data_IF_376174455354
#
_entry.id   IF_376174455354
#
_cell.length_a   1.000
_cell.length_b   1.000
_cell.length_c   1.000
_cell.angle_alpha   90.00
_cell.angle_beta   90.00
_cell.angle_gamma   90.00
#
_symmetry.space_group_name_H-M   'P 1'
#
loop_
_entity.id
_entity.type
_entity.pdbx_description
1 polymer ?
#
# COMPACT_ATOMS: atom_id res chain seq x y z
N UNK A 1 -28.16 38.80 -14.13
CA UNK A 1 -28.56 37.56 -13.39
C UNK A 1 -27.04 36.49 -14.52
N UNK A 2 -25.68 37.32 -14.31
CA UNK A 2 -24.77 36.36 -14.57
C UNK A 2 -24.06 36.01 -13.94
N UNK A 3 -23.75 37.04 -12.55
CA UNK A 3 -23.09 36.46 -11.20
C UNK A 3 -23.26 34.76 -10.77
N UNK A 4 -24.46 34.54 -11.09
CA UNK A 4 -24.81 33.17 -10.41
C UNK A 4 -24.36 31.91 -10.66
N UNK A 5 -23.95 31.96 -11.65
CA UNK A 5 -23.48 30.90 -12.54
C UNK A 5 -22.16 30.27 -12.73
N UNK A 6 -21.28 31.35 -12.10
CA UNK A 6 -20.04 31.44 -11.73
C UNK A 6 -19.70 30.66 -10.61
N UNK A 7 -20.52 30.61 -9.17
CA UNK A 7 -20.27 30.49 -8.45
C UNK A 7 -20.33 28.34 -8.47
N UNK A 8 -21.71 28.14 -9.39
CA UNK A 8 -21.91 26.95 -9.42
C UNK A 8 -20.81 26.21 -9.95
N UNK A 9 -20.27 26.34 -10.41
CA UNK A 9 -19.04 26.06 -11.05
C UNK A 9 -17.63 25.69 -10.65
N UNK A 10 -17.73 26.87 -9.32
CA UNK A 10 -16.09 26.44 -8.63
C UNK A 10 -16.45 25.53 -7.53
N UNK A 11 -17.73 25.03 -7.21
CA UNK A 11 -18.35 24.08 -6.07
C UNK A 11 -18.29 22.59 -6.71
N UNK A 12 -18.06 22.45 -8.03
CA UNK A 12 -18.19 21.37 -9.00
C UNK A 12 -16.88 21.27 -9.09
N UNK A 13 -16.09 22.06 -8.86
CA UNK A 13 -14.54 21.19 -8.87
C UNK A 13 -13.99 21.38 -7.70
N UNK A 14 -14.60 21.47 -6.85
CA UNK A 14 -13.88 21.36 -5.26
C UNK A 14 -14.13 20.07 -4.99
N UNK A 15 -14.63 19.03 -5.67
CA UNK A 15 -14.83 17.34 -5.48
C UNK A 15 -13.64 16.43 -5.50
N UNK A 16 -12.54 16.87 -5.53
CA UNK A 16 -11.58 16.29 -5.47
C UNK A 16 -11.80 15.58 -4.25
N UNK A 17 -12.64 14.89 -4.00
CA UNK A 17 -12.79 13.90 -2.63
C UNK A 17 -11.89 13.22 -2.69
N UNK A 18 -10.87 13.01 -1.72
CA UNK A 18 -10.20 12.04 -1.03
C UNK A 18 -10.27 10.82 -0.92
N UNK A 19 -9.83 9.70 -1.83
CA UNK A 19 -10.35 8.16 -1.49
C UNK A 19 -11.42 8.09 0.14
N UNK A 20 -12.12 6.72 0.14
CA UNK A 20 -12.94 6.95 0.73
C UNK A 20 -11.70 5.79 2.09
N UNK A 21 -11.92 6.17 3.34
CA UNK A 21 -11.17 5.29 4.41
C UNK A 21 -11.55 3.62 4.29
N UNK A 22 -12.69 3.35 3.53
CA UNK A 22 -13.10 2.11 3.52
C UNK A 22 -12.84 1.44 1.98
N UNK A 23 -12.28 2.47 0.78
CA UNK A 23 -12.00 1.85 -0.20
C UNK A 23 -10.42 1.11 -0.27
N UNK A 24 -10.60 -0.36 -0.62
CA UNK A 24 -8.88 -0.82 -0.38
C UNK A 24 -7.88 -0.41 -1.60
N UNK A 25 -6.79 -0.05 -0.85
CA UNK A 25 -5.58 0.05 -1.86
C UNK A 25 -5.69 -0.44 -3.38
N UNK A 26 -5.51 0.43 -4.51
CA UNK A 26 -5.45 0.05 -5.82
C UNK A 26 -4.56 -0.95 -5.99
N UNK A 27 -4.41 -2.33 -6.78
CA UNK A 27 -3.64 -3.47 -7.02
C UNK A 27 -1.76 -3.14 -6.93
N UNK A 28 -1.59 -2.31 -7.34
CA UNK A 28 -0.24 -1.80 -7.42
C UNK A 28 -0.14 -1.69 -6.35
N UNK A 29 -0.82 -0.43 -5.64
CA UNK A 29 -0.47 0.01 -4.30
C UNK A 29 -0.09 -0.98 -3.18
N UNK A 30 -1.44 -1.65 -3.25
CA UNK A 30 -1.25 -3.18 -1.87
C UNK A 30 -0.20 -3.71 -2.33
N UNK A 31 -0.11 -4.53 -3.79
CA UNK A 31 0.94 -5.28 -4.46
C UNK A 31 2.25 -4.78 -4.00
N UNK A 32 2.79 -3.65 -3.96
CA UNK A 32 4.21 -2.61 -3.74
C UNK A 32 4.41 -2.96 -2.05
N UNK A 33 2.94 -2.58 -1.08
CA UNK A 33 3.14 -3.04 0.01
C UNK A 33 3.25 -4.12 0.72
N UNK A 34 2.55 -5.37 0.19
CA UNK A 34 2.95 -6.48 0.54
C UNK A 34 4.68 -6.75 0.43
N UNK A 35 5.09 -6.37 -1.10
CA UNK A 35 6.33 -6.86 -1.23
C UNK A 35 7.32 -6.25 -0.19
N UNK A 36 7.16 -4.57 -0.08
CA UNK A 36 7.48 -4.00 1.18
C UNK A 36 7.88 -4.78 2.58
N UNK A 37 6.68 -4.92 2.98
CA UNK A 37 6.20 -5.79 4.11
C UNK A 37 7.26 -6.60 4.24
N UNK A 38 7.70 -7.72 3.41
CA UNK A 38 8.41 -8.76 3.22
C UNK A 38 9.72 -8.46 3.20
N UNK A 39 10.63 -7.40 2.12
CA UNK A 39 11.52 -6.78 2.04
C UNK A 39 12.23 -5.88 3.05
N UNK A 40 11.22 -5.29 3.23
CA UNK A 40 11.56 -4.94 4.84
C UNK A 40 12.01 -5.66 5.88
N UNK A 41 11.40 -6.89 6.23
CA UNK A 41 11.37 -7.27 7.50
C UNK A 41 10.09 -6.88 8.23
N UNK A 42 9.45 -6.43 7.73
CA UNK A 42 8.33 -5.74 9.03
C UNK A 42 7.67 -7.35 9.65
N UNK A 43 7.51 -8.49 9.50
CA UNK A 43 6.51 -9.33 9.97
C UNK A 43 7.09 -10.57 9.94
N UNK A 44 8.38 -11.10 9.91
CA UNK A 44 8.75 -12.10 9.71
C UNK A 44 8.25 -13.00 8.46
N UNK A 45 7.85 -12.38 7.69
CA UNK A 45 7.66 -12.98 6.13
C UNK A 45 8.50 -12.41 5.04
N UNK A 46 9.47 -13.63 4.60
CA UNK A 46 10.53 -13.59 3.36
C UNK A 46 9.48 -13.17 2.41
N UNK A 47 10.11 -12.68 1.23
CA UNK A 47 10.10 -12.02 -0.06
C UNK A 47 9.25 -13.17 -0.66
N UNK A 48 10.03 -14.34 -0.60
CA UNK A 48 9.36 -16.07 -1.75
C UNK A 48 7.96 -16.35 -0.95
N UNK A 49 7.97 -16.30 0.03
CA UNK A 49 6.79 -16.38 1.37
C UNK A 49 5.82 -15.61 1.17
N UNK A 50 5.73 -14.51 0.83
CA UNK A 50 5.00 -13.24 0.46
C UNK A 50 4.77 -13.73 -1.28
N UNK A 51 5.32 -13.46 -1.90
CA UNK A 51 5.19 -13.95 -3.33
C UNK A 51 4.47 -15.44 -3.47
N UNK A 52 4.44 -16.44 -2.63
CA UNK A 52 3.62 -17.34 -3.06
C UNK A 52 2.52 -17.28 -1.98
N UNK A 53 2.42 -16.46 -1.12
CA UNK A 53 1.11 -16.83 -0.29
C UNK A 53 0.01 -15.27 -0.03
N UNK A 54 0.97 -14.26 -0.80
CA UNK A 54 -0.13 -13.02 -0.79
C UNK A 54 -1.53 -13.38 -1.35
N UNK A 55 -2.02 -14.00 -1.69
CA UNK A 55 -3.82 -13.97 -2.16
C UNK A 55 -4.12 -14.09 -0.92
N UNK A 56 -3.75 -15.14 0.27
CA UNK A 56 -4.43 -15.11 1.06
C UNK A 56 -4.31 -14.17 1.97
N UNK A 57 -3.97 -12.85 1.63
CA UNK A 57 -3.31 -11.81 2.28
C UNK A 57 -4.44 -10.96 1.99
N UNK A 58 -4.91 -10.78 0.69
CA UNK A 58 -5.80 -9.85 0.48
C UNK A 58 -7.21 -10.68 0.07
N UNK A 59 -7.24 -12.01 0.59
CA UNK A 59 -8.33 -12.40 -0.30
C UNK A 59 -10.23 -12.04 0.56
N UNK A 60 -11.02 -11.82 -0.26
CA UNK A 60 -12.05 -11.54 -0.55
C UNK A 60 -12.22 -9.73 -0.15
N UNK A 61 -10.77 -9.34 -0.41
CA UNK A 61 -10.88 -7.47 -0.32
C UNK A 61 -10.80 -7.16 -2.32
N UNK A 62 -10.29 -8.22 -2.93
CA UNK A 62 -10.16 -8.31 -4.10
C UNK A 62 -10.98 -8.92 -4.83
N UNK A 63 -11.00 -9.14 -6.69
CA UNK A 63 -11.32 -10.10 -7.49
C UNK A 63 -9.79 -11.01 -8.00
N UNK A 64 -10.18 -12.10 -8.18
CA UNK A 64 -8.78 -12.45 -8.55
C UNK A 64 -8.12 -12.37 -9.57
N UNK A 65 -8.74 -11.72 -10.78
CA UNK A 65 -8.23 -10.68 -11.46
C UNK A 65 -7.12 -9.66 -11.46
N UNK A 66 -7.67 -8.97 -10.12
CA UNK A 66 -7.00 -7.81 -9.44
C UNK A 66 -5.61 -8.48 -8.75
N UNK A 67 -5.85 -9.79 -7.93
CA UNK A 67 -5.21 -10.55 -7.47
C UNK A 67 -3.79 -10.85 -8.49
N UNK A 68 -4.33 -11.79 -9.21
CA UNK A 68 -3.02 -11.95 -10.40
C UNK A 68 -2.49 -10.72 -10.58
N UNK A 69 -3.27 -9.32 -10.70
CA UNK A 69 -2.52 -8.16 -11.69
C UNK A 69 -1.92 -7.88 -10.01
N UNK A 70 -1.99 -8.02 -9.16
CA UNK A 70 -1.00 -7.73 -7.85
C UNK A 70 0.26 -8.40 -8.05
N UNK A 71 0.73 -9.84 -8.73
CA UNK A 71 1.82 -10.39 -8.31
C UNK A 71 3.00 -9.49 -8.86
N UNK A 72 2.98 -8.80 -9.84
CA UNK A 72 3.91 -7.83 -10.70
C UNK A 72 4.53 -6.89 -9.41
N UNK A 73 3.50 -6.34 -8.42
CA UNK A 73 3.69 -5.04 -8.06
C UNK A 73 4.09 -5.71 -6.75
N UNK A 74 4.07 -7.00 -6.05
CA UNK A 74 4.74 -7.24 -4.88
C UNK A 74 5.99 -7.68 -5.14
N UNK A 75 6.68 -8.19 -6.50
CA UNK A 75 7.96 -9.06 -6.76
C UNK A 75 8.24 -7.46 -7.12
N UNK A 76 8.45 -6.45 -7.76
CA UNK A 76 8.78 -5.16 -7.60
C UNK A 76 8.44 -4.94 -6.01
N UNK A 77 8.08 -4.39 -4.99
CA UNK A 77 8.18 -4.42 -3.81
C UNK A 77 9.31 -5.01 -3.13
N UNK A 78 9.32 -6.67 -3.11
CA UNK A 78 9.79 -7.64 -2.73
C UNK A 78 11.22 -6.97 -2.91
N UNK A 79 11.56 -6.65 -4.43
CA UNK A 79 13.07 -6.36 -4.80
C UNK A 79 13.46 -5.21 -4.66
N UNK A 80 12.80 -4.19 -5.14
CA UNK A 80 13.20 -2.56 -5.03
C UNK A 80 14.29 -2.40 -4.10
N UNK A 81 15.09 -1.80 -4.39
CA UNK A 81 16.39 -1.27 -3.61
C UNK A 81 16.86 0.21 -4.23
N UNK A 82 16.31 1.12 -3.13
CA UNK A 82 16.91 2.57 -3.58
C UNK A 82 17.65 2.88 -2.47
N UNK A 83 18.47 4.21 -2.60
CA UNK A 83 19.30 4.88 -2.11
C UNK A 83 18.89 5.35 -0.63
N UNK A 84 17.58 5.53 -0.63
CA UNK A 84 16.46 5.93 0.43
C UNK A 84 16.15 4.48 1.08
N UNK A 85 15.89 3.41 0.88
CA UNK A 85 15.59 2.00 1.28
C UNK A 85 15.59 2.24 2.69
N UNK A 86 16.64 2.75 3.51
CA UNK A 86 16.22 2.64 5.00
C UNK A 86 14.77 3.44 5.45
N UNK A 87 14.34 4.88 4.82
CA UNK A 87 13.08 5.26 5.18
C UNK A 87 11.91 4.83 4.63
N UNK A 88 11.78 4.18 3.17
CA UNK A 88 11.19 3.43 2.71
C UNK A 88 10.67 2.64 3.27
N UNK A 89 11.40 1.57 4.48
CA UNK A 89 11.57 0.43 4.99
C UNK A 89 10.72 0.93 6.37
N UNK A 90 11.49 2.20 7.41
CA UNK A 90 10.64 2.93 7.98
C UNK A 90 9.48 3.63 7.80
N UNK A 91 9.16 4.23 7.12
CA UNK A 91 7.59 4.16 6.74
C UNK A 91 6.73 3.20 6.59
N UNK A 92 6.97 1.70 5.70
CA UNK A 92 5.87 1.11 5.64
C UNK A 92 6.13 0.25 6.29
N UNK A 93 6.72 0.01 7.39
CA UNK A 93 6.48 -0.80 8.74
C UNK A 93 6.06 0.31 9.58
N UNK A 94 6.02 1.34 9.76
CA UNK A 94 5.33 2.01 10.64
C UNK A 94 3.59 2.34 10.68
N UNK A 95 3.46 1.37 9.78
CA UNK A 95 2.02 1.44 9.52
C UNK A 95 1.57 0.03 10.18
N UNK A 96 1.63 -0.07 11.37
CA UNK A 96 1.50 -1.40 11.83
C UNK A 96 0.31 -2.01 11.69
N UNK A 97 -0.65 -1.39 11.95
CA UNK A 97 -2.16 -2.04 11.72
C UNK A 97 -2.43 -2.41 10.42
N UNK A 98 -2.09 -1.81 9.29
CA UNK A 98 -1.72 -2.03 8.04
C UNK A 98 -0.91 -3.70 7.91
N UNK A 99 0.17 -3.27 8.23
CA UNK A 99 1.21 -4.51 8.49
C UNK A 99 0.44 -5.99 9.33
N UNK A 100 0.16 -5.39 10.08
CA UNK A 100 -0.67 -7.19 10.73
C UNK A 100 -1.82 -7.43 9.79
N UNK A 101 -2.39 -6.52 9.16
CA UNK A 101 -3.64 -7.10 8.33
C UNK A 101 -3.40 -8.20 7.06
N UNK A 102 -2.09 -7.70 6.56
CA UNK A 102 -1.18 -8.71 6.01
C UNK A 102 -0.63 -9.58 6.02
N UNK A 103 0.03 -9.50 7.61
CA UNK A 103 0.78 -10.63 8.06
C UNK A 103 -0.12 -11.60 9.04
N UNK A 104 -1.03 -11.19 10.03
CA UNK A 104 -2.09 -11.96 10.38
C UNK A 104 -2.63 -13.17 9.37
N UNK A 105 -2.58 -13.52 8.14
CA UNK A 105 -3.35 -14.36 7.10
C UNK A 105 -2.39 -14.98 7.00
N UNK A 106 -1.19 -15.01 6.81
CA UNK A 106 -0.32 -15.67 6.61
C UNK A 106 0.67 -16.23 7.56
N UNK A 107 0.35 -15.66 8.95
CA UNK A 107 0.90 -16.25 10.22
C UNK A 107 2.13 -15.79 10.40
N UNK A 108 2.40 -14.99 10.17
CA UNK A 108 3.74 -13.43 10.29
C UNK A 108 3.34 -13.12 11.30
N UNK A 109 4.86 -12.71 12.25
CA UNK A 109 4.56 -11.88 13.53
C UNK A 109 3.92 -10.29 13.59
N UNK A 110 2.63 -10.31 14.57
CA UNK A 110 2.35 -9.34 14.67
C UNK A 110 3.04 -7.81 15.29
N UNK A 111 3.09 -6.65 15.34
CA UNK A 111 3.25 -5.81 15.69
C UNK A 111 2.50 -5.14 16.37
N UNK A 112 2.86 -4.56 17.48
CA UNK A 112 1.89 -3.60 18.62
C UNK A 112 1.68 -4.31 19.37
N UNK A 113 -0.13 -4.06 19.80
CA UNK A 113 -0.97 -4.97 20.64
C UNK A 113 -1.69 -5.94 19.42
N UNK A 114 -1.17 -6.19 17.77
CA UNK A 114 -1.72 -6.88 17.11
C UNK A 114 -3.26 -6.61 15.97
N UNK A 115 -3.45 -5.06 16.82
CA UNK A 115 -5.04 -4.96 15.49
C UNK A 115 -4.35 -4.94 14.26
N UNK A 116 -5.44 -5.03 13.57
CA UNK A 116 -5.42 -4.80 11.98
C UNK A 116 -6.73 -4.00 11.42
N UNK A 117 -6.29 -3.27 10.21
CA UNK A 117 -6.80 -2.16 10.05
C UNK A 117 -6.80 -2.47 8.73
N UNK A 118 -7.94 -1.99 7.18
CA UNK A 118 -8.01 -2.18 5.90
C UNK A 118 -6.72 -1.19 5.42
N UNK A 119 -5.82 -2.31 4.88
CA UNK A 119 -4.84 -1.22 3.80
C UNK A 119 -5.81 -0.50 2.89
N UNK A 120 -6.00 0.90 2.85
CA UNK A 120 -6.90 1.81 2.04
C UNK A 120 -6.26 2.65 1.44
N UNK A 121 -6.56 2.80 0.36
CA UNK A 121 -6.41 4.06 -0.66
C UNK A 121 -5.59 5.62 -0.12
N UNK A 122 -6.23 5.61 1.05
CA UNK A 122 -5.74 7.23 1.72
C UNK A 122 -5.19 7.12 2.62
N UNK A 123 -4.78 5.85 3.73
CA UNK A 123 -4.07 5.96 4.57
C UNK A 123 -2.81 5.19 4.37
N UNK A 124 -2.60 4.36 3.20
CA UNK A 124 -1.66 3.52 2.69
C UNK A 124 -0.64 4.63 2.39
N UNK A 125 0.65 5.20 3.34
CA UNK A 125 1.55 5.69 2.69
C UNK A 125 2.86 4.69 1.98
N UNK A 126 3.47 5.00 0.91
CA UNK A 126 4.62 4.63 0.49
C UNK A 126 5.57 5.58 -0.20
N UNK A 127 6.35 5.47 0.45
CA UNK A 127 7.93 6.19 0.09
C UNK A 127 8.41 6.28 -1.45
N UNK A 128 8.64 7.15 -1.85
CA UNK A 128 9.45 7.05 -3.77
C UNK A 128 10.91 6.62 -3.26
N UNK A 129 10.99 5.71 -3.94
CA UNK A 129 12.63 5.47 -4.68
C UNK A 129 13.02 6.87 -4.89
N UNK A 130 14.86 6.84 -4.69
CA UNK A 130 15.58 7.58 -4.92
C UNK A 130 16.81 6.82 -5.31
N UNK A 131 17.52 7.80 -6.18
CA UNK A 131 18.46 7.81 -6.41
C UNK A 131 20.19 8.51 -6.00
N UNK A 132 21.24 8.39 -6.40
CA UNK A 132 22.16 8.70 -5.34
C UNK A 132 22.20 10.38 -5.87
N UNK A 133 21.76 10.41 -7.33
CA UNK A 133 21.97 11.70 -7.57
C UNK A 133 20.63 13.05 -7.41
N UNK A 134 19.57 12.40 -6.56
CA UNK A 134 18.29 12.66 -5.44
C UNK A 134 17.35 12.80 -6.52
N UNK A 135 17.14 12.36 -7.89
CA UNK A 135 16.27 11.96 -8.61
C UNK A 135 15.28 11.16 -8.40
N UNK A 136 13.85 11.27 -8.00
CA UNK A 136 12.91 10.39 -8.11
C UNK A 136 11.96 8.85 -8.58
N UNK A 137 12.68 7.70 -8.37
CA UNK A 137 12.30 6.91 -9.21
C UNK A 137 10.26 7.20 -9.81
#
# INVERSE_FOLDING_TARGET
>A
MKALSILALAAFLSSCTLPSADQPASPNRMGRFLGLVASCGCSDITPQRMLAEYPRAVAGLYSDAEIKAMHGYVDVGASERHDNQIEICASACAQTCMVNAVAKPLGGRLRGDGATCLVNERDLHLGTGRYGDGRPF
#
